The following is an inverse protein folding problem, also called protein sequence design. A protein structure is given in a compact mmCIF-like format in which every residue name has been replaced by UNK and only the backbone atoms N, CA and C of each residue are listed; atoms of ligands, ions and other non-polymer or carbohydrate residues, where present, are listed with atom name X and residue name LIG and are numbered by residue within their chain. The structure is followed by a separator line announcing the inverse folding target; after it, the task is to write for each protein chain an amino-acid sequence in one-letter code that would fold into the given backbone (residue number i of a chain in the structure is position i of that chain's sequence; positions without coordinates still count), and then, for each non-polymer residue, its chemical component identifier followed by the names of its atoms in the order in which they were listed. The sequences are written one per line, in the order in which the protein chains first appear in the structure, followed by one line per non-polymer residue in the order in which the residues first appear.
data_IF_393195241601
#
_entry.id   IF_393195241601
#
_cell.length_a   1.000
_cell.length_b   1.000
_cell.length_c   1.000
_cell.angle_alpha   90.00
_cell.angle_beta   90.00
_cell.angle_gamma   90.00
#
_symmetry.space_group_name_H-M   'P 1'
#
loop_
_entity.id
_entity.type
_entity.pdbx_description
1 polymer ?
#
# COMPACT_ATOMS: atom_id res chain seq x y z
N UNK A 1 8.94 -27.24 0.21
CA UNK A 1 9.47 -25.76 0.03
C UNK A 1 9.46 -24.75 -1.11
N UNK A 2 8.98 -25.01 -1.91
CA UNK A 2 8.59 -24.28 -3.45
C UNK A 2 7.15 -23.50 -3.07
N UNK A 3 6.38 -24.21 -2.87
CA UNK A 3 4.96 -23.22 -2.46
C UNK A 3 4.69 -21.90 -1.64
N UNK A 4 5.57 -21.74 -0.58
CA UNK A 4 5.50 -21.11 0.14
C UNK A 4 6.15 -19.59 -0.62
N UNK A 5 6.82 -19.89 -1.60
CA UNK A 5 8.00 -18.92 -2.38
C UNK A 5 6.84 -18.58 -3.35
N UNK A 6 6.00 -19.44 -3.82
CA UNK A 6 4.90 -18.91 -5.11
C UNK A 6 3.92 -18.52 -4.37
N UNK A 7 2.96 -18.39 -3.13
CA UNK A 7 2.21 -17.69 -2.29
C UNK A 7 2.71 -16.00 -2.42
N UNK A 8 4.23 -16.27 -1.73
CA UNK A 8 4.66 -14.88 -1.50
C UNK A 8 4.43 -14.15 -2.79
N UNK A 9 5.08 -14.14 -3.65
CA UNK A 9 5.10 -14.20 -5.29
C UNK A 9 3.69 -13.28 -5.78
N UNK A 10 2.70 -14.38 -5.40
CA UNK A 10 0.95 -14.10 -5.69
C UNK A 10 0.80 -13.04 -5.04
N UNK A 11 1.09 -12.61 -3.51
CA UNK A 11 0.41 -11.70 -2.55
C UNK A 11 1.52 -10.18 -3.25
N UNK A 12 2.61 -10.16 -3.52
CA UNK A 12 3.40 -8.93 -4.58
C UNK A 12 2.77 -8.79 -5.46
N UNK A 13 2.31 -9.35 -6.03
CA UNK A 13 1.72 -9.33 -7.84
C UNK A 13 0.30 -8.58 -7.81
N UNK A 14 -0.17 -9.79 -7.10
CA UNK A 14 -1.65 -8.76 -6.44
C UNK A 14 -1.51 -7.54 -5.58
N UNK A 15 -0.57 -7.27 -5.00
CA UNK A 15 -0.61 -6.27 -4.14
C UNK A 15 0.25 -4.92 -5.46
N UNK A 16 0.77 -5.12 -6.05
CA UNK A 16 0.92 -4.01 -7.27
C UNK A 16 0.48 -4.14 -8.41
N UNK A 17 -0.88 -4.81 -9.09
CA UNK A 17 -1.66 -4.89 -10.08
C UNK A 17 -2.66 -3.96 -9.97
N UNK A 18 -2.65 -3.00 -8.82
CA UNK A 18 -3.70 -1.66 -8.74
C UNK A 18 -3.25 -0.23 -9.34
N UNK A 19 -3.22 0.38 -9.99
CA UNK A 19 -2.91 1.77 -10.36
C UNK A 19 -2.66 2.83 -9.38
N UNK A 20 -3.71 2.67 -8.11
CA UNK A 20 -3.74 3.57 -7.09
C UNK A 20 -2.34 2.56 -6.08
N UNK A 21 -1.98 1.90 -5.65
CA UNK A 21 -1.31 1.08 -4.80
C UNK A 21 -0.02 1.50 -5.84
N UNK A 22 0.35 1.39 -6.80
CA UNK A 22 1.57 1.73 -7.49
C UNK A 22 1.54 3.16 -7.04
N UNK A 23 0.76 4.05 -7.27
CA UNK A 23 1.03 5.71 -7.15
C UNK A 23 1.10 5.61 -5.47
N UNK A 24 0.55 4.65 -4.42
CA UNK A 24 1.07 4.68 -3.08
C UNK A 24 2.15 4.88 -2.83
N UNK A 25 3.22 3.56 -3.84
CA UNK A 25 4.21 3.40 -3.40
C UNK A 25 5.62 4.16 -4.26
N UNK A 26 4.73 5.03 -4.81
CA UNK A 26 5.76 6.04 -5.85
C UNK A 26 5.98 6.78 -4.40
N UNK A 27 4.54 7.75 -4.47
CA UNK A 27 4.69 8.39 -3.36
C UNK A 27 5.92 8.30 -2.12
N UNK A 28 5.45 7.36 -1.35
CA UNK A 28 6.03 6.42 -0.38
C UNK A 28 7.73 6.55 -0.97
N UNK A 29 8.06 6.38 -1.89
CA UNK A 29 9.84 6.01 -2.41
C UNK A 29 10.26 7.43 -2.29
N UNK A 30 9.09 8.90 -2.32
CA UNK A 30 9.99 10.20 -2.07
C UNK A 30 9.84 10.55 -0.93
N UNK A 31 8.85 9.92 0.11
CA UNK A 31 8.57 11.23 1.21
C UNK A 31 8.15 9.99 2.12
N UNK A 32 8.28 9.84 3.58
CA UNK A 32 7.40 9.35 4.80
C UNK A 32 6.08 10.42 4.86
N UNK A 33 4.75 9.54 4.71
CA UNK A 33 3.76 10.07 4.24
C UNK A 33 2.56 9.73 5.52
N UNK A 34 1.69 10.67 6.66
CA UNK A 34 0.81 9.79 7.12
C UNK A 34 -0.43 9.03 6.42
N UNK A 35 -1.46 8.67 6.75
CA UNK A 35 -2.70 8.09 6.12
C UNK A 35 -3.16 9.43 5.41
N UNK A 36 -3.36 10.45 5.82
CA UNK A 36 -4.32 11.12 5.88
C UNK A 36 -3.65 12.31 4.56
N UNK A 37 -2.41 12.15 4.95
CA UNK A 37 -1.59 13.42 3.76
C UNK A 37 -1.30 12.18 2.53
N UNK A 38 -1.20 10.68 2.51
CA UNK A 38 -1.45 9.65 1.25
C UNK A 38 -2.63 10.00 0.74
N UNK A 39 -3.92 9.96 1.61
CA UNK A 39 -5.34 10.46 0.51
C UNK A 39 -5.72 11.71 -0.18
N UNK A 40 -4.84 12.57 0.89
CA UNK A 40 -4.74 13.97 -0.16
C UNK A 40 -3.97 13.77 -1.60
N UNK A 41 -2.89 13.40 -1.12
CA UNK A 41 -1.73 13.51 -3.12
C UNK A 41 -1.76 12.43 -3.58
N UNK A 42 -2.95 11.26 -3.12
CA UNK A 42 -3.80 10.17 -4.55
C UNK A 42 -5.26 11.18 -4.90
N UNK A 43 -5.23 12.30 -4.71
CA UNK A 43 -6.65 13.08 -4.87
C UNK A 43 -7.76 12.58 -4.48
N UNK A 44 -8.17 11.42 -2.95
CA UNK A 44 -8.88 10.93 -2.56
C UNK A 44 -9.83 12.16 -1.05
N UNK A 45 -11.01 12.17 -0.93
CA UNK A 45 -11.61 13.06 -0.46
C UNK A 45 -11.88 11.64 1.57
N UNK A 46 -12.03 12.58 2.15
CA UNK A 46 -12.23 11.45 3.63
C UNK A 46 -13.22 10.48 3.61
N UNK A 47 -14.80 10.75 3.11
CA UNK A 47 -15.63 10.00 2.26
C UNK A 47 -14.84 8.55 1.53
N UNK A 48 -14.01 8.23 1.17
CA UNK A 48 -13.06 7.21 0.42
C UNK A 48 -12.52 6.96 1.68
N UNK A 49 -12.27 6.97 2.69
CA UNK A 49 -11.31 6.74 3.54
C UNK A 49 -11.17 4.73 3.58
N UNK A 50 -12.62 4.60 3.62
CA UNK A 50 -12.74 2.59 3.40
C UNK A 50 -12.19 2.25 2.41
N UNK A 51 -12.37 2.58 1.64
CA UNK A 51 -11.59 2.14 0.03
C UNK A 51 -10.08 2.32 0.21
N UNK A 52 -9.61 3.00 0.81
CA UNK A 52 -8.74 3.74 0.60
C UNK A 52 -7.58 2.70 1.73
N UNK A 53 -8.59 2.34 2.63
CA UNK A 53 -7.97 1.87 3.57
C UNK A 53 -7.53 -0.13 2.78
N UNK A 54 -8.16 -0.17 2.01
CA UNK A 54 -7.97 -1.80 1.65
C UNK A 54 -7.12 -1.63 0.63
N UNK A 55 -6.78 -0.34 0.39
CA UNK A 55 -5.64 -0.41 -1.03
C UNK A 55 -4.35 -0.43 0.33
N UNK A 56 -4.12 0.39 1.16
CA UNK A 56 -3.18 0.05 2.32
C UNK A 56 -2.87 -1.09 2.72
N UNK A 57 -3.85 -1.73 3.21
CA UNK A 57 -4.00 -3.26 4.38
C UNK A 57 -3.41 -4.16 2.60
N UNK A 58 -3.89 -3.95 1.81
CA UNK A 58 -3.42 -5.36 0.55
C UNK A 58 -1.48 -4.90 0.25
N UNK A 59 -1.06 -3.46 -0.03
CA UNK A 59 0.11 -2.84 0.40
C UNK A 59 1.04 -3.22 1.20
N UNK A 60 0.26 -3.82 2.46
CA UNK A 60 1.31 -4.40 3.73
C UNK A 60 1.48 -5.82 3.61
N UNK A 61 -0.35 -6.33 3.45
CA UNK A 61 0.22 -8.25 3.26
C UNK A 61 1.08 -8.22 1.94
N UNK A 62 1.26 -7.71 1.05
CA UNK A 62 2.46 -7.71 -0.05
C UNK A 62 3.77 -7.68 0.61
N UNK A 63 3.83 -6.87 2.10
CA UNK A 63 5.23 -6.25 2.49
C UNK A 63 5.75 -5.20 1.75
N UNK A 64 4.93 -4.46 1.03
CA UNK A 64 5.15 -3.68 0.60
C UNK A 64 5.41 -2.03 0.64
N UNK A 65 4.66 -1.89 1.94
CA UNK A 65 4.91 -1.00 2.56
C UNK A 65 4.60 -1.18 4.19
N UNK A 66 5.27 -0.36 5.28
CA UNK A 66 5.05 -0.49 6.94
C UNK A 66 4.78 0.79 7.21
N UNK A 67 4.25 0.60 8.46
CA UNK A 67 3.74 1.40 9.46
C UNK A 67 5.06 1.41 10.37
N UNK A 68 5.66 2.94 10.30
CA UNK A 68 6.80 3.34 10.98
C UNK A 68 6.07 3.68 12.28
N UNK A 69 6.87 2.85 13.63
CA UNK A 69 6.24 2.87 14.96
C UNK A 69 6.98 4.20 15.69
N UNK A 70 6.51 4.98 16.47
CA UNK A 70 7.32 5.94 16.78
C UNK A 70 7.86 5.78 17.82
N UNK A 71 8.89 6.10 17.83
CA UNK A 71 10.20 5.66 18.98
C UNK A 71 9.90 6.81 19.47
#
# INVERSE_FOLDING_TARGET
MRKASSEMALLVVSALSDPLRLRVIRLLQEKKLRYKELMKEVGLQQDKSGKFNYHIEKLKEGGLIVKEEKT
#
